data_IF_522099736725
#
_entry.id   IF_522099736725
#
_cell.length_a   1.000
_cell.length_b   1.000
_cell.length_c   1.000
_cell.angle_alpha   90.00
_cell.angle_beta   90.00
_cell.angle_gamma   90.00
#
_symmetry.space_group_name_H-M   'P 1'
#
loop_
_entity.id
_entity.type
_entity.pdbx_description
1 polymer ?
#
# COMPACT_ATOMS: atom_id res chain seq x y z
N UNK A 1 -16.14 18.45 3.73
CA UNK A 1 -15.22 17.90 4.17
C UNK A 1 -15.61 16.86 4.88
N UNK A 2 -16.26 15.57 5.14
CA UNK A 2 -16.51 14.55 5.65
C UNK A 2 -15.55 14.04 6.09
N UNK A 3 -15.47 14.20 7.93
CA UNK A 3 -14.24 13.36 9.09
C UNK A 3 -14.10 12.33 7.98
N UNK A 4 -12.63 11.90 8.05
CA UNK A 4 -12.19 10.39 7.47
C UNK A 4 -12.89 9.59 8.50
N UNK A 5 -13.58 8.64 8.41
CA UNK A 5 -14.08 7.74 9.17
C UNK A 5 -12.52 7.40 9.67
N UNK A 6 -11.96 7.63 10.89
CA UNK A 6 -10.31 6.98 10.70
C UNK A 6 -10.01 5.55 10.26
N UNK A 7 -9.71 5.68 9.22
CA UNK A 7 -9.08 4.55 8.59
C UNK A 7 -8.19 4.07 8.72
N UNK A 8 -8.66 2.48 9.46
CA UNK A 8 -7.36 2.07 10.49
C UNK A 8 -6.43 1.48 9.00
N UNK A 9 -5.04 1.70 9.32
CA UNK A 9 -4.18 2.16 8.46
C UNK A 9 -3.07 0.97 9.37
N UNK A 10 -2.58 -0.06 8.27
CA UNK A 10 -1.46 -0.36 8.38
C UNK A 10 -0.14 -0.03 7.33
N UNK A 11 0.58 0.05 8.21
CA UNK A 11 1.95 0.76 7.45
C UNK A 11 3.16 -0.40 7.41
N UNK A 12 3.98 -0.49 6.52
CA UNK A 12 5.20 -1.23 6.21
C UNK A 12 6.11 -0.22 5.51
N UNK A 13 7.18 -0.40 6.12
CA UNK A 13 8.57 0.49 5.86
C UNK A 13 9.56 -0.96 4.72
N UNK A 14 10.05 -0.95 4.01
CA UNK A 14 10.56 -1.68 3.16
C UNK A 14 12.12 -0.96 2.87
N UNK A 15 13.24 -1.48 3.34
CA UNK A 15 14.44 -1.12 3.58
C UNK A 15 14.92 -1.27 1.70
N UNK A 16 15.92 -0.42 1.10
CA UNK A 16 16.14 -0.54 -0.54
C UNK A 16 16.71 -2.09 -1.28
N UNK A 17 17.16 -3.02 -0.34
CA UNK A 17 17.87 -4.02 -0.81
C UNK A 17 16.72 -5.45 0.04
N UNK A 18 15.56 -5.12 0.47
CA UNK A 18 14.99 -6.25 0.82
C UNK A 18 14.60 -7.01 -0.41
N UNK A 19 13.64 -8.52 0.07
CA UNK A 19 13.22 -9.26 -0.89
C UNK A 19 11.60 -8.96 -1.14
N UNK A 20 11.28 -8.42 -1.82
CA UNK A 20 9.79 -7.63 -1.91
C UNK A 20 9.06 -8.51 -1.57
N UNK A 21 8.30 -9.64 -2.62
CA UNK A 21 7.65 -10.20 -2.78
C UNK A 21 6.68 -10.95 -1.91
N UNK A 22 7.77 -11.30 -0.50
CA UNK A 22 6.90 -11.94 0.58
C UNK A 22 6.40 -11.13 1.45
N UNK A 23 7.04 -9.84 1.22
CA UNK A 23 6.52 -9.27 2.88
C UNK A 23 5.21 -8.00 2.25
N UNK A 24 5.24 -7.70 0.86
CA UNK A 24 4.08 -7.16 0.49
C UNK A 24 3.14 -7.93 0.16
N UNK A 25 3.45 -9.63 -0.06
CA UNK A 25 2.22 -10.23 -0.95
C UNK A 25 1.81 -10.65 0.65
N UNK A 26 2.39 -11.09 1.88
CA UNK A 26 1.78 -11.51 2.93
C UNK A 26 0.48 -10.23 3.20
N UNK A 27 0.74 -9.14 3.42
CA UNK A 27 0.16 -7.50 3.83
C UNK A 27 -1.05 -7.55 3.09
N UNK A 28 -0.99 -7.83 1.66
CA UNK A 28 -2.19 -7.82 0.77
C UNK A 28 -3.10 -8.99 0.90
N UNK A 29 -2.57 -9.94 0.71
CA UNK A 29 -3.02 -11.02 0.87
C UNK A 29 -3.72 -11.31 2.80
N UNK A 30 -3.73 -10.84 3.60
CA UNK A 30 -3.93 -10.28 4.83
C UNK A 30 -5.32 -9.70 4.86
N UNK A 31 -4.83 -8.41 4.15
CA UNK A 31 -5.95 -7.33 3.91
C UNK A 31 -7.17 -7.61 3.10
N UNK A 32 -6.96 -8.49 2.12
CA UNK A 32 -7.81 -9.19 1.33
C UNK A 32 -9.22 -10.33 2.03
N UNK A 33 -7.89 -11.36 2.61
CA UNK A 33 -8.49 -11.48 3.90
C UNK A 33 -9.35 -11.54 4.25
N UNK A 34 -9.16 -10.25 5.42
CA UNK A 34 -9.74 -9.45 6.25
C UNK A 34 -11.44 -8.78 5.54
N UNK A 35 -11.17 -8.27 4.28
CA UNK A 35 -11.90 -7.67 3.33
C UNK A 35 -12.99 -8.35 2.81
N UNK A 36 -12.77 -9.39 3.06
CA UNK A 36 -13.82 -10.69 2.11
C UNK A 36 -13.27 -10.63 0.60
N UNK A 37 -12.56 -9.89 -0.07
CA UNK A 37 -12.48 -9.47 -1.42
C UNK A 37 -11.40 -10.71 -2.01
N UNK A 38 -12.38 -11.16 -2.84
CA UNK A 38 -11.25 -12.13 -4.16
C UNK A 38 -9.96 -12.19 -4.44
N UNK A 39 -9.12 -13.03 -4.37
CA UNK A 39 -7.61 -12.69 -4.79
C UNK A 39 -7.57 -12.60 -6.25
N UNK A 40 -7.96 -12.58 -7.31
CA UNK A 40 -8.55 -11.94 -8.33
C UNK A 40 -7.57 -10.69 -8.72
N UNK A 41 -6.23 -10.86 -9.30
CA UNK A 41 -5.32 -9.22 -9.35
C UNK A 41 -4.21 -9.03 -8.34
N UNK A 42 -4.39 -10.34 -7.38
CA UNK A 42 -3.66 -9.97 -6.26
C UNK A 42 -2.03 -10.14 -6.46
N UNK A 43 -1.65 -10.83 -7.76
CA UNK A 43 -0.13 -10.96 -8.19
C UNK A 43 -0.13 -9.63 -8.83
N UNK A 44 -1.15 -9.32 -9.80
CA UNK A 44 -0.75 -7.78 -10.47
C UNK A 44 -0.81 -6.49 -9.58
N UNK A 45 -0.98 -6.62 -8.54
CA UNK A 45 -1.33 -5.78 -7.25
C UNK A 45 0.07 -5.67 -6.40
N UNK A 46 0.72 -6.72 -6.41
CA UNK A 46 1.64 -7.04 -5.62
C UNK A 46 2.95 -6.85 -6.46
N UNK A 47 3.27 -6.95 -7.83
CA UNK A 47 3.83 -6.58 -9.25
C UNK A 47 4.45 -5.10 -9.15
N UNK A 48 2.98 -4.34 -9.48
CA UNK A 48 2.66 -2.89 -9.16
C UNK A 48 3.21 -2.09 -7.79
N UNK A 49 3.02 -2.72 -6.66
CA UNK A 49 3.65 -2.77 -5.57
C UNK A 49 5.79 -2.58 -5.21
N UNK A 50 6.07 -3.51 -6.30
CA UNK A 50 7.15 -3.62 -6.20
C UNK A 50 7.72 -2.96 -7.45
N UNK A 51 6.99 -2.40 -8.49
CA UNK A 51 7.69 -1.12 -9.41
C UNK A 51 8.04 0.37 -8.43
N UNK A 52 6.97 0.55 -7.39
CA UNK A 52 7.73 1.71 -6.78
C UNK A 52 8.74 1.34 -5.65
N UNK A 53 9.42 0.59 -5.56
CA UNK A 53 10.04 -0.05 -4.92
C UNK A 53 11.80 0.47 -5.72
N UNK A 54 12.19 1.68 -5.39
CA UNK A 54 13.42 1.81 -6.74
C UNK A 54 14.74 1.33 -5.82
N UNK A 55 14.83 0.71 -4.76
CA UNK A 55 16.24 0.74 -4.25
C UNK A 55 17.22 1.91 -3.84
N UNK A 56 16.99 3.42 -3.89
CA UNK A 56 16.98 4.20 -4.15
C UNK A 56 16.99 4.74 -2.44
N UNK A 57 16.09 4.27 -1.60
CA UNK A 57 15.85 4.53 -0.55
C UNK A 57 14.70 3.48 0.14
N UNK A 58 14.30 3.93 1.29
CA UNK A 58 13.57 3.12 2.03
C UNK A 58 12.46 3.85 1.60
N UNK A 59 11.19 2.53 1.30
CA UNK A 59 9.54 2.54 0.31
C UNK A 59 8.78 2.71 1.59
N UNK A 60 7.71 3.33 1.70
CA UNK A 60 6.86 3.28 2.93
C UNK A 60 5.44 3.36 2.24
N UNK A 61 4.80 1.81 2.44
CA UNK A 61 3.53 1.81 1.70
C UNK A 61 2.40 2.03 3.30
N UNK A 62 1.56 2.22 2.91
CA UNK A 62 0.00 1.91 4.23
C UNK A 62 -0.86 1.50 3.18
N UNK A 63 -1.83 0.71 4.02
CA UNK A 63 -2.80 -0.27 3.32
C UNK A 63 -3.81 0.29 4.44
N UNK A 64 -5.24 0.38 3.58
CA UNK A 64 -6.62 0.16 4.28
C UNK A 64 -7.59 -0.33 3.65
N UNK A 65 -8.53 -0.63 4.79
CA UNK A 65 -9.93 -1.35 4.77
C UNK A 65 -10.84 -0.18 4.64
N UNK A 66 -11.60 0.04 2.67
CA UNK A 66 -12.19 0.87 2.46
C UNK A 66 -13.48 0.10 2.21
N UNK A 67 -14.73 0.04 2.58
CA UNK A 67 -15.81 -0.33 2.20
C UNK A 67 -16.02 -1.52 1.08
N UNK A 68 -15.46 -2.40 1.83
CA UNK A 68 -15.45 -3.94 0.51
C UNK A 68 -14.44 -3.69 -0.58
N UNK A 69 -13.01 -2.96 -0.09
CA UNK A 69 -11.71 -2.65 -0.93
C UNK A 69 -10.84 -2.82 0.10
N UNK A 70 -9.43 -3.45 -0.43
CA UNK A 70 -8.20 -3.11 -0.20
C UNK A 70 -7.48 -2.05 -0.98
N UNK A 71 -6.75 -0.73 -0.12
CA UNK A 71 -6.75 0.43 -0.59
C UNK A 71 -4.84 0.06 -0.04
N UNK A 72 -4.09 0.00 -1.22
CA UNK A 72 -2.96 0.23 -0.90
C UNK A 72 -2.22 1.65 -1.06
N UNK A 73 -1.54 2.70 -0.90
CA UNK A 73 -0.96 3.55 -1.00
C UNK A 73 0.42 3.60 -0.69
N UNK A 74 1.61 4.55 -1.64
CA UNK A 74 3.01 4.46 -1.15
C UNK A 74 2.94 6.26 -0.96
N UNK A 75 4.11 5.94 -0.30
CA UNK A 75 4.74 7.35 0.15
C UNK A 75 4.93 8.08 -1.03
N UNK A 76 4.79 9.34 -1.16
CA UNK A 76 5.41 10.28 -2.52
C UNK A 76 6.91 10.92 -1.74
N UNK A 77 7.88 11.11 -2.42
CA UNK A 77 8.94 11.70 -2.42
C UNK A 77 8.62 13.09 -1.73
N UNK A 78 9.09 13.74 -0.72
CA UNK A 78 8.90 14.85 -0.32
C UNK A 78 9.13 15.84 -1.29
N UNK A 79 8.57 16.55 -2.21
CA UNK A 79 9.09 17.57 -3.37
C UNK A 79 9.22 19.04 -2.51
N UNK A 80 10.92 19.60 -2.68
CA UNK A 80 11.42 20.82 -1.94
C UNK A 80 10.49 21.17 -1.50
N UNK A 81 10.09 21.32 0.11
CA UNK A 81 9.68 22.05 0.81
C UNK A 81 8.36 21.89 1.87
N UNK A 82 7.93 20.38 1.82
CA UNK A 82 6.54 20.20 2.26
C UNK A 82 7.27 19.27 3.65
N UNK A 83 6.14 19.41 4.74
CA UNK A 83 6.36 19.04 6.21
C UNK A 83 5.08 17.76 6.04
N UNK A 84 4.41 17.64 4.84
CA UNK A 84 3.04 16.50 4.88
C UNK A 84 3.65 15.77 3.91
N UNK A 85 3.59 14.32 4.61
CA UNK A 85 4.10 13.05 3.57
C UNK A 85 2.40 13.22 2.73
N UNK A 86 3.15 12.77 1.44
CA UNK A 86 1.97 12.67 0.60
C UNK A 86 1.47 11.14 0.24
N UNK A 87 0.32 10.79 -0.02
CA UNK A 87 0.40 9.20 -0.31
C UNK A 87 -0.47 9.21 -1.67
N UNK A 88 -0.23 8.58 -1.82
CA UNK A 88 -0.87 8.10 -3.72
C UNK A 88 -1.15 6.49 -3.36
N UNK A 89 -2.33 6.69 -3.94
CA UNK A 89 -2.86 5.36 -3.93
C UNK A 89 -2.46 4.48 -5.17
N UNK A 90 -2.10 3.04 -5.51
CA UNK A 90 -1.67 2.97 -6.24
C UNK A 90 -2.17 1.00 -6.43
N UNK A 91 -2.72 0.98 -5.71
CA UNK A 91 -3.48 -0.86 -5.49
C UNK A 91 -5.17 -0.47 -4.84
N UNK A 92 -6.19 -0.99 -5.37
CA UNK A 92 -7.53 -0.79 -5.17
C UNK A 92 -8.04 -2.17 -5.74
N UNK A 93 -7.83 -2.96 -4.27
CA UNK A 93 -8.21 -4.36 -4.97
C UNK A 93 -9.95 -4.49 -4.74
N UNK A 94 -10.94 -4.50 -4.95
CA UNK A 94 -12.59 -4.84 -5.03
C UNK A 94 -12.93 -6.21 -5.27
N UNK A 95 -13.88 -6.26 -4.75
CA UNK A 95 -14.59 -7.90 -5.14
C UNK A 95 -15.48 -7.78 -6.53
#
# INVERSE_FOLDING_TARGET
MTPDRAREYAYLTLPPDGQLRSCVGLVLAGMAARARVGVGGLDEAVELLEDFHTGDGPTRFRFALADDAVVAEVEEPAGNGGVERRWRTVVELVS
#
